data_IF_415833466110
#
_entry.id   IF_415833466110
#
_cell.length_a   1.000
_cell.length_b   1.000
_cell.length_c   1.000
_cell.angle_alpha   90.00
_cell.angle_beta   90.00
_cell.angle_gamma   90.00
#
_symmetry.space_group_name_H-M   'P 1'
#
loop_
_entity.id
_entity.type
_entity.pdbx_description
1 polymer ?
#
# COMPACT_ATOMS: atom_id res chain seq x y z
N UNK A 1 24.60 18.23 -22.26
CA UNK A 1 23.57 17.05 -22.69
C UNK A 1 22.58 17.54 -22.00
N UNK A 2 21.49 17.92 -22.43
CA UNK A 2 19.87 17.66 -22.03
C UNK A 2 19.74 16.34 -22.01
N UNK A 3 19.27 15.42 -20.79
CA UNK A 3 19.38 14.00 -20.80
C UNK A 3 17.49 14.56 -21.14
N UNK A 4 17.10 13.10 -21.56
CA UNK A 4 15.69 12.93 -22.23
C UNK A 4 14.71 12.42 -21.18
N UNK A 5 14.03 13.64 -20.73
CA UNK A 5 13.15 13.98 -19.44
C UNK A 5 11.80 13.64 -20.25
N UNK A 6 11.05 12.21 -19.17
CA UNK A 6 9.79 11.94 -19.51
C UNK A 6 9.23 11.81 -18.63
N UNK A 7 7.56 12.37 -18.42
CA UNK A 7 6.82 12.38 -17.69
C UNK A 7 5.76 11.81 -17.55
N UNK A 8 5.92 10.77 -16.57
CA UNK A 8 4.25 9.95 -16.83
C UNK A 8 3.33 10.49 -15.80
N UNK A 9 1.66 9.89 -16.58
CA UNK A 9 0.67 10.29 -15.35
C UNK A 9 -0.41 9.22 -15.30
N UNK A 10 -0.27 8.23 -14.51
CA UNK A 10 -1.26 7.66 -14.10
C UNK A 10 -3.22 8.14 -14.09
N UNK A 11 -3.89 7.13 -14.32
CA UNK A 11 -5.46 7.53 -14.11
C UNK A 11 -5.60 8.23 -13.07
N UNK A 12 -5.51 7.88 -11.63
CA UNK A 12 -5.57 8.88 -10.74
C UNK A 12 -4.76 10.29 -10.35
N UNK A 13 -4.29 10.56 -11.54
CA UNK A 13 -3.70 11.96 -11.60
C UNK A 13 -2.36 12.59 -11.47
N UNK A 14 -2.00 11.54 -11.10
CA UNK A 14 -0.55 11.11 -10.25
C UNK A 14 1.03 11.44 -11.11
N UNK A 15 1.72 12.28 -11.30
CA UNK A 15 2.90 12.31 -12.06
C UNK A 15 4.24 11.87 -11.84
N UNK A 16 4.74 11.08 -12.26
CA UNK A 16 5.83 10.59 -11.55
C UNK A 16 7.08 10.45 -12.15
N UNK A 17 7.92 11.29 -11.93
CA UNK A 17 9.46 11.67 -12.36
C UNK A 17 10.25 10.97 -11.97
N UNK A 18 10.07 9.39 -11.09
CA UNK A 18 10.78 8.61 -10.52
C UNK A 18 10.79 7.61 -11.62
N UNK A 19 11.70 6.40 -12.15
CA UNK A 19 11.46 5.36 -12.66
C UNK A 19 11.28 3.98 -11.93
N UNK A 20 10.80 4.20 -11.23
CA UNK A 20 10.06 3.07 -10.51
C UNK A 20 8.57 3.04 -9.79
N UNK A 21 7.88 1.87 -10.41
CA UNK A 21 6.41 1.93 -10.16
C UNK A 21 5.74 0.29 -10.07
N UNK A 22 4.66 0.20 -9.07
CA UNK A 22 4.13 -1.02 -8.83
C UNK A 22 3.14 -1.55 -10.11
N UNK A 23 2.90 -2.58 -10.71
CA UNK A 23 1.74 -3.01 -11.51
C UNK A 23 1.26 -4.14 -10.82
N UNK A 24 -0.27 -4.43 -10.92
CA UNK A 24 -0.78 -5.61 -10.37
C UNK A 24 -1.11 -6.58 -11.70
N UNK A 25 -0.82 -7.99 -11.65
CA UNK A 25 -1.71 -8.56 -12.80
C UNK A 25 -2.89 -8.86 -12.35
N UNK A 26 -3.85 -9.90 -13.99
CA UNK A 26 -4.72 -9.05 -14.13
C UNK A 26 -5.80 -7.64 -14.22
N UNK A 27 -4.95 -6.49 -14.17
CA UNK A 27 -5.11 -5.37 -14.38
C UNK A 27 -4.76 -4.58 -15.75
N UNK A 28 -5.39 -3.77 -15.88
CA UNK A 28 -5.38 -2.68 -17.28
C UNK A 28 -4.62 -1.51 -16.64
N UNK A 29 -3.91 -0.89 -17.13
CA UNK A 29 -3.11 0.38 -16.77
C UNK A 29 -2.72 1.45 -17.87
N UNK A 30 -2.91 2.74 -17.96
CA UNK A 30 -2.92 3.85 -18.67
C UNK A 30 -2.29 4.52 -18.34
N UNK A 31 -0.74 5.01 -18.95
CA UNK A 31 -0.07 6.40 -18.15
C UNK A 31 -0.22 7.20 -19.81
N UNK A 32 -0.32 8.80 -19.05
CA UNK A 32 -0.39 9.31 -20.67
C UNK A 32 0.80 10.29 -20.12
N UNK A 33 1.95 10.17 -21.08
CA UNK A 33 3.07 10.75 -21.34
C UNK A 33 2.66 12.61 -21.30
N UNK A 34 2.95 13.12 -19.99
CA UNK A 34 2.51 14.30 -20.11
C UNK A 34 3.93 15.39 -20.20
N UNK A 35 5.10 14.81 -20.67
CA UNK A 35 5.88 15.76 -21.49
C UNK A 35 6.00 15.76 -22.83
N UNK A 36 6.71 16.89 -23.44
CA UNK A 36 6.62 16.40 -25.29
C UNK A 36 7.57 15.46 -25.46
N UNK A 37 7.12 14.19 -26.04
CA UNK A 37 7.65 13.16 -26.73
C UNK A 37 6.90 12.76 -28.01
N UNK A 38 8.04 12.25 -28.67
CA UNK A 38 8.15 11.92 -30.30
C UNK A 38 8.72 10.48 -30.73
N UNK A 39 9.54 10.14 -30.22
CA UNK A 39 10.59 8.95 -30.05
C UNK A 39 9.50 7.96 -29.86
N UNK A 40 10.33 6.94 -29.87
CA UNK A 40 9.59 5.64 -29.83
C UNK A 40 9.67 4.59 -28.75
N UNK A 41 9.03 3.89 -27.96
CA UNK A 41 9.31 3.24 -26.68
C UNK A 41 9.22 1.83 -26.85
N UNK A 42 10.32 0.79 -26.46
CA UNK A 42 10.33 -0.59 -26.14
C UNK A 42 10.36 -0.61 -24.72
N UNK A 43 9.78 -2.57 -24.75
CA UNK A 43 9.29 -2.65 -23.34
C UNK A 43 10.22 -4.26 -23.49
N UNK A 44 10.60 -4.22 -22.13
CA UNK A 44 11.05 -5.79 -21.65
C UNK A 44 10.64 -6.97 -21.11
N UNK A 45 8.70 -6.26 -20.96
CA UNK A 45 7.72 -6.63 -20.59
C UNK A 45 7.17 -8.64 -21.18
N UNK A 46 6.62 -9.47 -20.59
CA UNK A 46 6.18 -10.63 -21.25
C UNK A 46 4.75 -10.30 -21.74
N UNK A 47 4.55 -9.55 -21.26
CA UNK A 47 2.92 -9.06 -21.55
C UNK A 47 2.77 -8.03 -22.67
N UNK A 48 1.74 -7.62 -23.77
CA UNK A 48 1.45 -6.26 -24.12
C UNK A 48 1.57 -5.07 -23.76
N UNK A 49 2.28 -4.60 -23.97
CA UNK A 49 2.75 -2.98 -23.69
C UNK A 49 2.37 -2.03 -25.12
N UNK A 50 1.40 -0.93 -25.20
CA UNK A 50 1.04 -0.40 -26.48
C UNK A 50 0.79 1.12 -26.00
N UNK A 51 1.18 1.89 -27.45
CA UNK A 51 1.12 3.15 -27.39
C UNK A 51 0.46 4.04 -28.43
N UNK A 52 -0.71 4.41 -27.90
CA UNK A 52 -1.63 4.89 -28.79
C UNK A 52 -1.33 6.94 -28.38
N UNK A 53 -0.89 7.48 -29.48
CA UNK A 53 -0.43 9.00 -29.12
C UNK A 53 0.57 8.99 -27.86
N UNK A 54 -0.45 9.80 -27.02
CA UNK A 54 0.80 9.97 -25.65
C UNK A 54 -0.14 9.07 -24.63
N UNK A 55 -0.66 7.88 -24.71
CA UNK A 55 -1.15 7.04 -23.64
C UNK A 55 -0.01 6.09 -23.90
N UNK A 56 -0.10 5.12 -22.67
CA UNK A 56 0.64 3.82 -23.08
C UNK A 56 -0.12 3.16 -21.85
N UNK A 57 -0.11 1.70 -22.47
CA UNK A 57 -1.31 1.00 -22.28
C UNK A 57 -0.67 -0.18 -21.99
N UNK A 58 -0.24 -0.73 -20.20
CA UNK A 58 0.03 -2.51 -19.79
C UNK A 58 -1.32 -3.31 -19.67
N UNK A 59 -1.02 -4.26 -20.89
CA UNK A 59 -2.39 -5.03 -20.76
C UNK A 59 -1.90 -6.09 -19.96
N UNK A 60 -2.09 -6.34 -18.37
CA UNK A 60 -2.22 -7.73 -17.68
C UNK A 60 -3.07 -8.35 -17.63
N UNK A 61 -3.99 -7.74 -18.06
CA UNK A 61 -5.52 -8.68 -17.97
C UNK A 61 -5.76 -10.42 -17.97
N UNK A 62 -4.31 -10.78 -18.87
CA UNK A 62 -4.54 -12.28 -18.74
C UNK A 62 -2.91 -12.70 -18.43
N UNK A 63 -2.09 -11.67 -17.65
CA UNK A 63 -0.84 -12.01 -16.84
C UNK A 63 -1.16 -12.54 -15.44
N UNK A 64 -1.01 -13.27 -15.11
CA UNK A 64 -1.06 -13.92 -13.53
C UNK A 64 0.38 -14.20 -12.57
N UNK A 65 1.55 -13.73 -13.46
CA UNK A 65 2.92 -14.39 -13.09
C UNK A 65 3.26 -12.66 -12.24
N UNK A 66 4.64 -12.90 -11.61
CA UNK A 66 5.03 -11.73 -10.74
C UNK A 66 6.53 -11.59 -11.95
N UNK A 67 6.82 -9.90 -12.48
CA UNK A 67 8.23 -9.81 -13.66
C UNK A 67 8.46 -8.48 -12.72
N UNK A 68 9.58 -8.57 -13.11
CA UNK A 68 10.13 -7.07 -13.35
C UNK A 68 10.67 -6.85 -14.79
N UNK A 69 10.57 -5.30 -14.94
CA UNK A 69 10.53 -5.27 -16.28
C UNK A 69 10.39 -3.57 -16.68
N UNK A 70 11.06 -3.01 -17.71
CA UNK A 70 11.46 -1.79 -18.16
C UNK A 70 10.55 -1.41 -19.13
N UNK A 71 10.77 0.11 -19.41
CA UNK A 71 9.79 0.81 -20.48
C UNK A 71 10.83 2.05 -20.71
N UNK A 72 11.49 1.67 -21.93
CA UNK A 72 12.64 2.47 -22.64
C UNK A 72 11.89 3.69 -23.43
N UNK A 73 12.43 5.06 -23.11
CA UNK A 73 11.90 5.97 -24.27
C UNK A 73 13.28 6.22 -24.83
N UNK A 74 13.23 5.94 -26.56
CA UNK A 74 14.00 6.77 -27.11
C UNK A 74 13.58 7.66 -27.98
N UNK A 75 14.57 9.05 -28.11
CA UNK A 75 14.34 10.31 -28.84
C UNK A 75 15.92 10.68 -29.59
N UNK A 76 16.33 10.28 -30.19
CA UNK A 76 17.59 10.63 -31.49
C UNK A 76 18.85 9.44 -30.26
N UNK A 77 19.24 9.91 -30.04
CA UNK A 77 20.41 9.24 -29.22
C UNK A 77 20.17 9.68 -27.36
N UNK A 78 19.17 9.76 -27.39
CA UNK A 78 18.70 9.96 -26.04
C UNK A 78 17.91 9.28 -25.27
N UNK A 79 17.79 8.30 -24.41
CA UNK A 79 16.96 7.56 -23.35
C UNK A 79 16.03 8.13 -22.14
N UNK A 80 15.62 7.28 -21.93
CA UNK A 80 14.75 7.75 -20.51
C UNK A 80 14.72 6.01 -20.22
N UNK A 81 14.72 5.59 -19.09
CA UNK A 81 13.99 4.14 -18.50
C UNK A 81 13.26 4.63 -17.91
N UNK A 82 12.53 4.16 -17.60
CA UNK A 82 11.41 3.32 -16.31
C UNK A 82 11.23 2.10 -15.96
N UNK A 83 11.19 1.30 -14.57
CA UNK A 83 11.39 0.49 -13.60
C UNK A 83 9.94 -0.11 -13.42
N UNK A 84 9.03 -1.50 -13.58
CA UNK A 84 8.31 -1.84 -13.16
C UNK A 84 8.39 -2.82 -12.40
N UNK A 85 8.07 -3.10 -11.17
CA UNK A 85 7.48 -4.46 -10.98
C UNK A 85 6.13 -4.69 -11.07
N UNK A 86 6.06 -6.46 -11.23
CA UNK A 86 4.70 -6.58 -11.54
C UNK A 86 4.38 -7.75 -10.21
N UNK A 87 3.56 -7.70 -9.58
CA UNK A 87 2.93 -8.45 -8.07
C UNK A 87 1.52 -8.96 -8.30
N UNK A 88 1.44 -10.22 -7.85
CA UNK A 88 0.26 -10.90 -7.64
C UNK A 88 -0.80 -10.26 -7.64
N UNK A 89 -2.22 -9.93 -7.87
CA UNK A 89 -3.58 -9.79 -7.33
C UNK A 89 -3.74 -10.09 -5.81
N UNK A 90 -3.90 -9.58 -5.16
CA UNK A 90 -4.21 -9.05 -4.11
C UNK A 90 -6.01 -8.87 -3.68
N UNK A 91 -6.98 -10.48 -3.63
CA UNK A 91 -7.96 -10.13 -2.78
C UNK A 91 -8.19 -9.50 -1.82
N UNK A 92 -9.28 -9.01 -1.35
CA UNK A 92 -9.36 -9.08 -0.27
C UNK A 92 -9.69 -10.47 0.70
N UNK A 93 -10.04 -11.52 0.19
CA UNK A 93 -10.05 -12.93 0.30
C UNK A 93 -8.89 -13.20 0.82
N UNK A 94 -7.65 -12.81 0.40
CA UNK A 94 -6.42 -13.35 1.04
C UNK A 94 -6.41 -12.92 2.32
N UNK A 95 -6.72 -11.64 2.41
CA UNK A 95 -6.66 -10.60 4.01
C UNK A 95 -7.24 -11.35 5.25
N UNK A 96 -8.67 -11.93 4.97
CA UNK A 96 -9.74 -11.94 5.77
C UNK A 96 -8.83 -13.23 6.94
N UNK A 97 -9.42 -13.06 7.35
CA UNK A 97 -8.42 -13.60 8.82
C UNK A 97 -8.19 -13.00 9.79
N UNK A 98 -7.29 -14.39 10.97
CA UNK A 98 -6.71 -13.37 12.36
C UNK A 98 -5.22 -13.70 11.95
N UNK A 99 -4.60 -12.38 12.16
CA UNK A 99 -2.92 -12.47 12.78
C UNK A 99 -2.55 -12.07 13.96
N UNK A 100 -1.79 -12.73 14.63
CA UNK A 100 -0.94 -12.71 15.51
C UNK A 100 0.26 -11.71 15.84
N UNK A 101 0.37 -10.98 16.92
CA UNK A 101 1.80 -10.54 16.45
C UNK A 101 3.09 -11.18 17.36
N UNK A 102 3.91 -11.82 15.97
CA UNK A 102 5.17 -12.29 16.83
C UNK A 102 5.70 -12.20 18.01
N UNK A 103 5.97 -11.15 18.56
CA UNK A 103 6.59 -10.72 19.76
C UNK A 103 5.94 -10.49 20.97
N UNK A 104 4.59 -10.11 20.73
CA UNK A 104 3.43 -10.40 21.86
C UNK A 104 2.07 -10.70 21.23
N UNK A 105 2.53 -12.48 21.48
CA UNK A 105 0.89 -13.33 21.42
C UNK A 105 -0.44 -12.89 21.61
N UNK A 106 -0.54 -12.33 22.16
CA UNK A 106 -1.30 -11.72 23.25
C UNK A 106 -2.41 -10.36 22.25
N UNK A 107 -1.54 -10.04 21.09
CA UNK A 107 -1.92 -8.97 20.09
C UNK A 107 -2.79 -9.60 19.09
N UNK A 108 -3.91 -9.39 18.37
CA UNK A 108 -4.05 -9.70 17.30
C UNK A 108 -4.88 -8.79 17.06
N UNK A 109 -4.99 -8.87 15.28
CA UNK A 109 -5.73 -8.59 14.42
C UNK A 109 -6.37 -9.20 13.64
N UNK A 110 -8.19 -8.69 13.03
CA UNK A 110 -8.57 -9.79 12.56
C UNK A 110 -9.52 -8.71 11.57
N UNK A 111 -9.48 -9.19 10.20
CA UNK A 111 -10.18 -8.43 9.16
C UNK A 111 -11.57 -9.77 9.09
N UNK A 112 -12.72 -8.97 8.31
CA UNK A 112 -13.70 -9.76 8.21
C UNK A 112 -14.01 -9.50 6.82
N UNK A 113 -15.16 -10.34 6.29
CA UNK A 113 -15.53 -10.59 4.83
C UNK A 113 -16.46 -9.17 4.53
N UNK A 114 -16.95 -8.71 5.70
CA UNK A 114 -17.77 -7.43 5.62
C UNK A 114 -17.05 -6.18 5.78
N UNK A 115 -15.73 -6.23 5.72
CA UNK A 115 -14.45 -5.04 5.44
C UNK A 115 -14.91 -4.20 7.11
N UNK A 116 -15.51 -4.76 7.97
CA UNK A 116 -15.27 -4.55 10.13
C UNK A 116 -13.57 -5.06 10.01
N UNK A 117 -13.38 -5.11 10.84
CA UNK A 117 -12.29 -5.61 11.61
C UNK A 117 -11.84 -5.56 13.23
N UNK A 118 -10.84 -5.86 13.72
CA UNK A 118 -10.70 -5.70 15.27
C UNK A 118 -9.33 -5.76 15.57
N UNK A 119 -8.57 -5.29 16.48
CA UNK A 119 -7.32 -5.01 17.24
C UNK A 119 -7.71 -5.35 18.97
N UNK A 120 -7.29 -6.79 18.87
CA UNK A 120 -6.84 -6.63 20.71
C UNK A 120 -5.70 -6.65 21.17
N UNK A 121 -5.43 -5.87 21.56
CA UNK A 121 -4.16 -5.25 22.36
C UNK A 121 -3.98 -6.10 24.06
N UNK A 122 -3.81 -6.91 24.73
CA UNK A 122 -4.20 -7.10 25.81
C UNK A 122 -2.81 -6.40 26.57
N UNK A 123 -3.59 -5.43 27.75
CA UNK A 123 -2.22 -4.43 28.69
C UNK A 123 -1.28 -3.11 28.13
N UNK A 124 -2.74 -2.31 27.23
CA UNK A 124 -1.78 -1.04 27.16
C UNK A 124 -1.94 -0.19 28.04
N UNK A 125 -3.89 -0.09 28.00
CA UNK A 125 -4.66 0.68 28.78
C UNK A 125 -5.40 0.15 29.42
N UNK A 126 -6.08 0.25 30.74
CA UNK A 126 -6.84 0.14 31.53
C UNK A 126 -8.36 -0.26 30.63
N UNK A 127 -8.86 0.35 29.89
CA UNK A 127 -9.96 0.83 28.82
C UNK A 127 -9.71 0.20 27.44
N UNK A 128 -8.92 0.44 27.04
CA UNK A 128 -8.78 -0.47 25.47
C UNK A 128 -8.39 -2.14 25.52
N UNK A 129 -9.36 -2.89 25.74
CA UNK A 129 -8.96 -4.48 25.23
C UNK A 129 -9.56 -4.74 23.86
N UNK A 130 -10.25 -3.95 22.96
CA UNK A 130 -10.12 -4.05 21.30
C UNK A 130 -11.14 -2.53 20.63
N UNK A 131 -10.04 -2.94 19.84
CA UNK A 131 -10.64 -1.98 18.63
C UNK A 131 -11.89 -2.34 17.83
N UNK A 132 -12.80 -1.79 17.12
CA UNK A 132 -13.41 -2.10 15.95
C UNK A 132 -13.19 -1.02 15.29
N UNK A 133 -12.71 -1.41 13.88
CA UNK A 133 -12.18 -0.38 12.48
C UNK A 133 -13.35 -1.03 11.51
N UNK A 134 -12.88 -0.64 10.21
CA UNK A 134 -13.42 -0.46 8.95
C UNK A 134 -12.36 -0.60 8.22
N UNK A 135 -12.26 -0.95 7.27
CA UNK A 135 -11.03 -1.64 6.10
C UNK A 135 -10.86 -1.17 4.72
N UNK A 136 -10.26 -1.01 4.18
CA UNK A 136 -9.91 -0.89 2.52
C UNK A 136 -8.82 -1.67 2.54
N UNK A 137 -8.71 -2.48 0.99
CA UNK A 137 -7.23 -2.74 0.40
C UNK A 137 -7.21 -2.17 -0.68
N UNK A 138 -5.98 -1.30 -0.72
CA UNK A 138 -5.09 -0.74 -1.34
C UNK A 138 -4.23 -1.47 -2.53
N UNK A 139 -4.47 -2.14 -4.04
CA UNK A 139 -3.56 -3.21 -4.13
C UNK A 139 -2.70 -2.33 -4.77
N UNK A 140 -2.40 -1.26 -5.69
CA UNK A 140 -1.50 -0.77 -5.81
C UNK A 140 -0.39 0.00 -4.88
N UNK A 141 -0.90 0.01 -3.51
CA UNK A 141 0.18 0.09 -2.31
C UNK A 141 0.53 -0.78 -1.61
N UNK A 142 -0.53 -1.75 -1.92
CA UNK A 142 -0.33 -3.23 -0.45
C UNK A 142 -0.57 -2.35 1.02
N UNK A 143 -1.26 -1.31 0.63
CA UNK A 143 -1.79 -0.37 2.49
C UNK A 143 -3.04 -1.30 2.46
N UNK A 144 -3.82 -1.59 3.84
CA UNK A 144 -4.88 -1.98 4.25
C UNK A 144 -4.81 -0.38 5.17
N UNK A 145 -5.71 0.16 4.63
CA UNK A 145 -6.64 1.96 4.94
C UNK A 145 -7.46 1.00 6.13
N UNK A 146 -7.27 1.93 6.85
CA UNK A 146 -8.00 1.60 8.38
C UNK A 146 -8.58 2.55 9.08
N UNK A 147 -9.88 2.89 9.07
CA UNK A 147 -10.81 3.64 9.90
C UNK A 147 -11.31 3.05 11.52
N UNK A 148 -10.99 4.18 12.07
CA UNK A 148 -11.22 3.78 13.77
C UNK A 148 -12.12 4.68 13.82
N UNK A 149 -13.03 4.57 14.81
CA UNK A 149 -14.08 5.24 15.01
C UNK A 149 -13.21 5.90 16.31
N UNK A 150 -13.34 7.83 16.05
CA UNK A 150 -12.72 8.13 16.92
C UNK A 150 -13.46 8.30 18.39
N UNK A 151 -13.25 7.93 19.87
CA UNK A 151 -13.60 7.87 21.29
C UNK A 151 -13.56 9.16 21.54
N UNK A 152 -14.41 9.83 22.64
CA UNK A 152 -15.07 10.56 23.23
C UNK A 152 -15.07 10.21 24.61
N UNK A 153 -13.79 10.63 25.46
CA UNK A 153 -14.13 10.26 27.10
C UNK A 153 -14.23 11.66 27.93
N UNK A 154 -15.31 12.17 28.13
CA UNK A 154 -14.83 13.36 29.17
C UNK A 154 -14.59 14.48 28.43
N UNK A 155 -13.15 15.47 28.87
CA UNK A 155 -12.81 16.15 27.67
C UNK A 155 -12.16 16.00 26.41
N UNK A 156 -11.47 14.70 26.81
CA UNK A 156 -10.38 13.76 25.90
C UNK A 156 -11.56 13.25 24.82
N UNK A 157 -10.04 13.39 23.31
CA UNK A 157 -10.59 13.18 22.44
C UNK A 157 -9.30 11.89 22.15
N UNK A 158 -10.04 10.47 21.62
CA UNK A 158 -8.67 9.61 21.54
C UNK A 158 -9.08 8.83 20.03
N UNK A 159 -7.37 9.43 19.47
CA UNK A 159 -7.78 8.65 18.01
C UNK A 159 -6.65 7.63 17.99
N UNK A 160 -6.82 6.81 17.00
CA UNK A 160 -6.22 5.59 17.29
C UNK A 160 -6.04 5.67 15.66
N UNK A 161 -4.37 5.67 15.08
CA UNK A 161 -4.23 5.64 13.34
C UNK A 161 -3.59 3.67 13.55
N UNK A 162 -3.79 3.43 12.42
CA UNK A 162 -3.33 1.82 12.21
C UNK A 162 -2.89 2.03 10.49
N UNK A 163 -1.65 1.28 10.67
CA UNK A 163 -1.25 0.93 9.32
C UNK A 163 -0.59 0.07 8.76
N UNK A 164 -1.11 -1.03 7.86
CA UNK A 164 -0.71 -2.12 7.49
C UNK A 164 -0.35 -2.30 6.32
N UNK A 165 0.93 -2.92 5.88
CA UNK A 165 1.42 -3.75 4.80
C UNK A 165 0.93 -5.31 4.60
N UNK A 166 0.39 -5.68 3.54
CA UNK A 166 0.52 -7.06 3.14
C UNK A 166 1.42 -7.48 2.48
N UNK A 167 2.07 -8.45 3.10
CA UNK A 167 3.28 -9.27 2.57
C UNK A 167 2.82 -10.68 2.54
N UNK A 168 1.90 -10.90 0.74
CA UNK A 168 1.64 -12.01 0.43
C UNK A 168 2.53 -13.26 0.77
N UNK A 169 3.71 -13.27 0.04
CA UNK A 169 4.57 -14.32 0.12
C UNK A 169 4.70 -14.94 1.49
N UNK A 170 5.17 -14.25 2.58
CA UNK A 170 5.35 -14.51 3.79
C UNK A 170 4.02 -14.42 4.50
N UNK A 171 2.47 -14.17 3.96
CA UNK A 171 1.38 -14.50 4.90
C UNK A 171 1.68 -13.63 6.03
N UNK A 172 2.07 -12.11 6.29
CA UNK A 172 2.31 -11.24 7.41
C UNK A 172 1.69 -9.82 6.91
N UNK A 173 1.19 -9.39 8.35
CA UNK A 173 1.21 -7.84 8.42
C UNK A 173 2.47 -7.42 8.90
N UNK A 174 2.85 -5.90 8.08
CA UNK A 174 3.62 -5.34 8.60
C UNK A 174 3.32 -4.18 9.13
N UNK A 175 3.00 -3.36 10.27
CA UNK A 175 2.24 -2.29 10.86
C UNK A 175 3.01 -1.49 11.79
N UNK A 176 2.37 -0.40 11.74
CA UNK A 176 2.48 0.76 12.83
C UNK A 176 0.83 0.90 13.69
N UNK A 177 1.20 0.70 15.15
CA UNK A 177 -0.36 1.70 15.20
C UNK A 177 0.02 2.86 16.79
N UNK A 178 -0.60 3.69 16.63
CA UNK A 178 -0.72 4.82 17.59
C UNK A 178 -1.80 4.87 18.02
N UNK A 179 -2.03 5.70 19.26
CA UNK A 179 -3.00 6.00 20.31
C UNK A 179 -2.72 7.40 20.82
N UNK A 180 -3.62 8.87 20.20
CA UNK A 180 -3.46 9.91 20.58
C UNK A 180 -4.10 10.36 21.88
N UNK A 181 -4.00 10.80 22.51
CA UNK A 181 -4.61 11.35 23.32
C UNK A 181 -5.03 13.12 23.57
N UNK A 182 -5.71 13.26 22.75
CA UNK A 182 -5.54 15.32 22.88
C UNK A 182 -6.89 15.48 24.09
N UNK A 183 -6.06 16.82 25.07
CA UNK A 183 -7.14 17.29 25.79
C UNK A 183 -6.79 19.15 25.26
N UNK A 184 -7.58 19.75 25.97
CA UNK A 184 -7.53 20.51 26.18
C UNK A 184 -6.28 21.45 26.26
N UNK A 185 -5.28 20.72 27.48
CA UNK A 185 -4.07 20.71 27.45
C UNK A 185 -3.14 20.30 26.75
N UNK A 186 -3.21 19.45 26.05
CA UNK A 186 -1.84 18.38 26.42
C UNK A 186 -2.39 17.78 25.15
N UNK A 187 -1.32 17.08 24.08
CA UNK A 187 -1.05 16.18 23.44
C UNK A 187 -0.03 15.03 23.65
N UNK A 188 -0.64 13.54 23.69
CA UNK A 188 0.45 12.50 24.24
C UNK A 188 -0.40 11.55 23.13
N UNK A 189 1.25 10.99 22.28
CA UNK A 189 1.20 9.24 21.58
C UNK A 189 1.81 8.76 22.24
N UNK A 190 1.13 7.51 22.17
CA UNK A 190 1.15 6.08 22.24
C UNK A 190 1.64 5.06 21.29
N UNK A 191 2.71 4.55 21.23
CA UNK A 191 2.56 3.17 20.35
C UNK A 191 2.03 2.37 21.08
N UNK A 192 0.91 1.74 20.50
CA UNK A 192 -0.20 0.27 20.57
C UNK A 192 0.72 -0.95 20.53
N UNK A 193 1.71 -1.13 19.88
CA UNK A 193 2.29 -2.60 19.60
C UNK A 193 3.44 -2.73 19.80
N UNK A 194 4.26 -1.50 20.20
CA UNK A 194 5.45 -1.72 20.80
C UNK A 194 5.98 -0.30 21.51
N UNK A 195 6.48 -1.07 22.70
CA UNK A 195 7.13 0.11 23.54
C UNK A 195 8.38 1.05 23.25
N UNK A 196 8.44 1.09 22.13
CA UNK A 196 9.81 2.32 21.50
C UNK A 196 9.53 2.85 20.29
N UNK A 197 8.18 3.40 20.40
CA UNK A 197 7.69 4.24 19.75
C UNK A 197 7.49 4.03 17.88
N UNK A 198 8.30 4.06 17.30
CA UNK A 198 7.99 4.11 15.94
C UNK A 198 8.42 2.86 15.14
N UNK A 199 8.63 1.49 16.12
CA UNK A 199 8.88 -0.11 15.43
C UNK A 199 7.76 -0.30 14.52
N UNK A 200 7.87 -0.96 13.31
CA UNK A 200 7.08 -1.91 12.50
C UNK A 200 6.90 -3.08 13.40
N UNK A 201 5.27 -3.38 13.59
CA UNK A 201 5.64 -4.83 14.21
C UNK A 201 5.19 -5.79 13.16
N UNK A 202 5.50 -7.10 13.06
CA UNK A 202 5.39 -8.02 12.36
C UNK A 202 3.78 -8.58 12.90
N UNK A 203 2.76 -9.23 12.03
CA UNK A 203 1.72 -9.98 12.51
C UNK A 203 2.06 -11.29 11.67
N UNK A 204 2.01 -12.87 12.29
CA UNK A 204 1.86 -13.95 11.30
C UNK A 204 0.22 -13.92 11.49
N UNK A 205 -0.58 -15.09 9.77
CA UNK A 205 -1.45 -15.12 9.87
C UNK A 205 -1.73 -16.82 11.45
N UNK A 206 -2.59 -16.71 12.00
CA UNK A 206 -3.06 -17.86 13.22
C UNK A 206 -3.75 -19.00 12.20
N UNK A 207 -3.15 -20.00 12.61
CA UNK A 207 -3.57 -21.18 11.91
C UNK A 207 -4.61 -21.65 12.57
#
# INVERSE_FOLDING_TARGET
MNKLQVMLKNQKDQTFPFPHTILVSGCVYHYEIVSPFSGEISSSFPFPVTREKNVITFDLSSYDGICSGTITFNEGEESSIFYFDVVEHISDQDLIGTYQSEKKKKHKISFYEDHTGEVVIKKLYPFIDCLKFTWEFEPDTRKIMIDVPRIMKEEEERAVFLSFEFDQEKQILIGKGFLEVLSPYDSVSYSLFSSDGDKTVVFRRAV
#
